data_IF_917458557348
#
_entry.id   IF_917458557348
#
_cell.length_a   1.000
_cell.length_b   1.000
_cell.length_c   1.000
_cell.angle_alpha   90.00
_cell.angle_beta   90.00
_cell.angle_gamma   90.00
#
_symmetry.space_group_name_H-M   'P 1'
#
loop_
_entity.id
_entity.type
_entity.pdbx_description
1 polymer ?
#
# COMPACT_ATOMS: atom_id res chain seq x y z
N UNK A 1 2.66 -4.70 23.66
CA UNK A 1 2.57 -5.01 23.89
C UNK A 1 3.34 -4.88 23.57
N UNK A 2 3.17 -4.95 23.08
CA UNK A 2 3.81 -5.45 23.10
C UNK A 2 4.19 -5.10 22.84
N UNK A 3 4.05 -5.40 23.30
CA UNK A 3 4.71 -5.34 23.74
C UNK A 3 5.35 -5.65 23.27
N UNK A 4 5.54 -5.35 22.94
CA UNK A 4 5.86 -5.78 22.42
C UNK A 4 6.25 -5.42 21.75
N UNK A 5 6.51 -5.73 21.27
CA UNK A 5 6.81 -5.51 20.56
C UNK A 5 7.60 -5.88 20.73
N UNK A 6 7.45 -6.25 21.09
CA UNK A 6 8.15 -7.23 20.76
C UNK A 6 9.08 -7.63 19.92
N UNK A 7 9.58 -7.84 20.17
CA UNK A 7 9.53 -7.83 19.06
C UNK A 7 9.60 -8.86 18.09
N UNK A 8 10.25 -9.08 17.59
CA UNK A 8 10.24 -9.90 16.73
C UNK A 8 8.44 -10.36 16.22
N UNK A 9 8.18 -11.54 16.80
CA UNK A 9 7.11 -11.64 16.79
C UNK A 9 5.66 -10.44 16.64
N UNK A 10 6.42 -9.44 17.43
CA UNK A 10 5.12 -8.45 17.66
C UNK A 10 5.06 -7.46 16.50
N UNK A 11 5.93 -7.49 15.55
CA UNK A 11 5.71 -6.95 14.30
C UNK A 11 4.67 -7.16 13.24
N UNK A 12 4.30 -8.75 13.58
CA UNK A 12 3.55 -9.49 12.88
C UNK A 12 1.83 -8.99 13.56
N UNK A 13 1.82 -9.07 14.72
CA UNK A 13 0.40 -9.04 15.72
C UNK A 13 -0.07 -7.83 14.95
N UNK A 14 -1.39 -8.26 14.92
CA UNK A 14 -2.86 -7.01 15.10
C UNK A 14 -2.49 -6.18 15.99
N UNK A 15 -2.59 -4.81 15.70
CA UNK A 15 -3.44 -4.40 16.94
C UNK A 15 -4.85 -3.85 17.17
N UNK A 16 -5.39 -4.02 18.28
CA UNK A 16 -6.52 -3.65 17.67
C UNK A 16 -7.30 -2.65 16.61
N UNK A 17 -6.42 -1.52 16.44
CA UNK A 17 -6.74 -0.63 15.23
C UNK A 17 -6.65 -1.47 14.02
N UNK A 18 -5.69 -2.12 13.81
CA UNK A 18 -4.82 -2.86 12.79
C UNK A 18 -6.29 -3.88 12.11
N UNK A 19 -6.53 -4.60 13.55
CA UNK A 19 -7.68 -5.65 13.39
C UNK A 19 -8.83 -4.59 12.56
N UNK A 20 -9.43 -4.12 13.30
CA UNK A 20 -10.78 -3.07 13.06
C UNK A 20 -10.32 -2.42 11.59
N UNK A 21 -9.10 -1.99 11.21
CA UNK A 21 -8.87 -1.85 9.86
C UNK A 21 -9.29 -2.59 8.66
N UNK A 22 -8.96 -4.04 9.38
CA UNK A 22 -8.72 -5.25 7.86
C UNK A 22 -10.09 -5.74 7.72
N UNK A 23 -11.28 -5.49 9.21
CA UNK A 23 -12.67 -6.09 8.71
C UNK A 23 -13.34 -4.96 8.04
N UNK A 24 -13.13 -3.57 8.45
CA UNK A 24 -13.85 -2.48 7.55
C UNK A 24 -13.64 -2.63 6.09
N UNK A 25 -12.03 -2.88 5.84
CA UNK A 25 -11.75 -2.79 4.49
C UNK A 25 -12.07 -4.34 3.68
N UNK A 26 -12.77 -5.29 4.72
CA UNK A 26 -12.98 -7.04 4.15
C UNK A 26 -14.31 -6.62 3.71
N UNK A 27 -15.08 -5.83 3.92
CA UNK A 27 -16.57 -5.55 2.92
C UNK A 27 -16.27 -4.91 1.72
N UNK A 28 -15.39 -4.37 1.28
CA UNK A 28 -15.23 -3.81 -0.43
C UNK A 28 -14.99 -4.98 -1.05
N UNK A 29 -15.82 -4.93 -1.93
CA UNK A 29 -15.74 -6.49 -3.21
C UNK A 29 -14.58 -5.93 -4.09
N UNK A 30 -14.20 -7.59 -4.80
CA UNK A 30 -13.09 -7.07 -5.68
C UNK A 30 -13.31 -6.53 -6.96
N UNK A 31 -12.92 -6.22 -7.83
CA UNK A 31 -13.51 -5.42 -8.73
C UNK A 31 -12.72 -6.01 -9.87
N UNK A 32 -14.02 -6.40 -11.35
CA UNK A 32 -13.31 -6.72 -12.38
C UNK A 32 -12.66 -6.22 -13.10
N UNK A 33 -11.97 -6.30 -14.20
CA UNK A 33 -10.99 -5.47 -14.96
C UNK A 33 -12.61 -3.99 -15.45
N UNK A 34 -13.11 -5.04 -15.65
CA UNK A 34 -14.54 -4.05 -16.81
C UNK A 34 -14.45 -3.03 -16.12
N UNK A 35 -15.23 -3.10 -14.28
CA UNK A 35 -15.26 -2.44 -13.49
C UNK A 35 -14.60 -1.39 -13.30
N UNK A 36 -13.40 -1.83 -12.67
CA UNK A 36 -11.64 -0.51 -12.60
C UNK A 36 -11.83 -0.08 -13.71
N UNK A 37 -12.01 -0.49 -15.03
CA UNK A 37 -11.64 0.57 -16.18
C UNK A 37 -12.75 1.41 -16.22
N UNK A 38 -14.17 1.05 -15.96
CA UNK A 38 -14.68 1.94 -15.80
C UNK A 38 -14.71 3.22 -14.76
N UNK A 39 -14.38 2.99 -13.52
CA UNK A 39 -14.63 3.52 -12.55
C UNK A 39 -13.18 4.71 -12.55
N UNK A 40 -11.78 3.78 -13.17
CA UNK A 40 -10.81 4.98 -13.48
C UNK A 40 -11.13 5.95 -14.64
N UNK A 41 -11.85 5.45 -15.56
CA UNK A 41 -12.24 6.65 -16.53
C UNK A 41 -12.72 7.97 -15.90
N UNK A 42 -13.78 7.42 -15.25
CA UNK A 42 -15.02 8.24 -13.89
C UNK A 42 -13.71 9.31 -13.19
N UNK A 43 -12.94 8.48 -12.57
CA UNK A 43 -11.90 9.30 -11.79
C UNK A 43 -11.14 10.12 -12.71
N UNK A 44 -10.36 9.52 -13.76
CA UNK A 44 -9.68 10.70 -14.38
C UNK A 44 -10.57 11.58 -14.70
N UNK A 45 -11.72 11.68 -14.94
CA UNK A 45 -12.19 13.16 -15.61
C UNK A 45 -12.60 14.12 -14.34
N UNK A 46 -12.55 13.45 -13.18
CA UNK A 46 -12.32 14.46 -11.84
C UNK A 46 -13.77 13.77 -11.04
N UNK A 47 -14.17 12.69 -11.52
CA UNK A 47 -15.38 12.40 -9.90
C UNK A 47 -14.38 11.37 -8.58
N UNK A 48 -14.61 12.56 -7.61
CA UNK A 48 -14.00 11.44 -6.37
C UNK A 48 -14.30 10.68 -6.12
N UNK A 49 -15.39 10.56 -6.11
CA UNK A 49 -16.67 9.10 -5.42
C UNK A 49 -15.91 8.14 -6.39
N UNK A 50 -15.57 8.38 -7.73
CA UNK A 50 -15.03 6.92 -8.48
C UNK A 50 -13.62 6.57 -8.19
N UNK A 51 -12.77 7.70 -7.89
CA UNK A 51 -11.48 7.24 -7.26
C UNK A 51 -11.05 6.96 -5.62
N UNK A 52 -12.23 7.48 -4.77
CA UNK A 52 -12.40 7.04 -3.88
C UNK A 52 -12.99 5.05 -3.69
N UNK A 53 -13.48 4.87 -4.63
CA UNK A 53 -14.40 3.51 -4.71
C UNK A 53 -13.13 2.69 -5.06
N UNK A 54 -12.69 2.83 -6.29
CA UNK A 54 -10.88 2.21 -6.26
C UNK A 54 -9.68 1.86 -5.35
N UNK A 55 -9.82 3.23 -4.93
CA UNK A 55 -9.07 3.16 -3.84
C UNK A 55 -9.41 1.75 -2.64
N UNK A 56 -10.87 1.84 -2.15
CA UNK A 56 -11.43 1.29 -1.58
C UNK A 56 -11.06 0.01 -1.80
N UNK A 57 -11.53 -0.70 -2.88
CA UNK A 57 -11.83 -1.49 -3.32
C UNK A 57 -10.16 -2.70 -4.11
N UNK A 58 -9.00 -1.85 -2.90
CA UNK A 58 -7.60 -2.00 -3.50
C UNK A 58 -6.81 -1.76 -2.28
N UNK A 59 -7.66 -1.86 -0.78
CA UNK A 59 -6.87 -1.79 0.02
C UNK A 59 -6.08 -3.26 1.00
N UNK A 60 -6.95 -4.34 0.65
CA UNK A 60 -6.78 -5.53 0.66
C UNK A 60 -5.08 -5.54 0.11
N UNK A 61 -5.09 -5.26 -0.85
CA UNK A 61 -3.96 -5.57 -1.80
C UNK A 61 -2.80 -4.76 -1.40
N UNK A 62 -2.51 -3.52 -1.18
CA UNK A 62 -1.63 -2.93 -0.30
C UNK A 62 -1.33 -3.67 1.04
N UNK A 63 -2.49 -4.15 1.78
CA UNK A 63 -1.88 -4.88 2.71
C UNK A 63 -0.47 -6.14 2.37
N UNK A 64 -1.46 -6.80 1.33
CA UNK A 64 -0.81 -7.98 0.98
C UNK A 64 1.11 -7.56 0.38
N UNK A 65 1.03 -6.28 0.21
CA UNK A 65 2.18 -6.07 -0.48
C UNK A 65 2.77 -5.65 0.61
N UNK A 66 2.57 -4.94 1.55
CA UNK A 66 2.91 -3.87 2.51
C UNK A 66 3.45 -4.96 3.83
N UNK A 67 3.01 -6.32 3.55
CA UNK A 67 3.44 -7.62 4.37
C UNK A 67 4.66 -8.17 3.74
N UNK A 68 4.94 -7.86 2.63
CA UNK A 68 6.50 -8.13 1.93
C UNK A 68 7.47 -7.85 2.77
N UNK A 69 7.63 -6.35 3.28
CA UNK A 69 8.21 -5.46 3.85
C UNK A 69 8.63 -5.73 5.49
N UNK A 70 7.91 -6.65 6.40
CA UNK A 70 7.65 -6.77 7.35
C UNK A 70 8.92 -6.93 8.15
N UNK A 71 9.61 -8.15 7.65
CA UNK A 71 10.95 -8.28 7.68
C UNK A 71 12.32 -7.16 7.87
N UNK A 72 11.83 -6.36 7.49
CA UNK A 72 12.68 -4.89 7.88
C UNK A 72 12.64 -4.94 9.38
N UNK A 73 11.63 -4.80 10.09
CA UNK A 73 11.55 -4.76 11.51
C UNK A 73 10.48 -3.34 11.55
N UNK A 74 9.79 -2.84 10.46
CA UNK A 74 8.71 -1.77 10.40
C UNK A 74 7.20 -2.37 11.00
N UNK A 75 6.83 -1.13 12.01
CA UNK A 75 5.36 -2.29 11.90
C UNK A 75 5.05 -1.86 10.73
N UNK A 76 3.62 -2.93 10.65
CA UNK A 76 2.66 -3.20 9.48
C UNK A 76 1.65 -1.80 9.18
N UNK A 77 1.18 -1.40 10.24
CA UNK A 77 0.52 0.20 10.00
C UNK A 77 1.53 0.70 9.61
N UNK A 78 2.40 1.05 9.77
CA UNK A 78 3.30 1.90 8.90
C UNK A 78 3.31 1.76 7.49
N UNK A 79 3.52 0.22 6.84
CA UNK A 79 4.19 0.05 5.65
C UNK A 79 2.82 -0.10 5.16
N UNK A 80 1.50 -0.26 5.47
CA UNK A 80 0.59 0.16 5.09
C UNK A 80 -0.03 1.95 4.82
N UNK A 81 0.50 2.26 5.19
CA UNK A 81 -0.18 3.92 5.49
C UNK A 81 0.71 4.59 4.00
N UNK A 82 2.07 4.07 3.83
CA UNK A 82 3.12 4.48 2.94
C UNK A 82 2.47 3.58 1.55
N UNK A 83 2.43 2.58 1.77
CA UNK A 83 1.52 1.63 0.11
C UNK A 83 0.10 2.15 -0.51
N UNK A 84 -0.87 2.84 1.05
CA UNK A 84 -1.69 3.47 0.27
C UNK A 84 -1.52 4.98 -0.48
N UNK A 85 -0.48 5.62 -0.48
CA UNK A 85 0.22 6.58 -0.64
C UNK A 85 0.08 6.72 -2.10
N UNK A 86 1.09 5.27 -1.85
CA UNK A 86 1.73 4.44 -3.68
C UNK A 86 0.56 4.27 -4.32
N UNK A 87 -0.85 3.72 -3.69
CA UNK A 87 -1.63 3.09 -4.46
C UNK A 87 -2.89 4.24 -5.05
N UNK A 88 -2.81 5.27 -4.09
CA UNK A 88 -3.25 6.79 -4.81
C UNK A 88 -2.14 7.33 -5.73
N UNK A 89 -1.42 7.38 -6.33
CA UNK A 89 -0.39 8.18 -7.24
C UNK A 89 -0.66 7.03 -8.10
N UNK A 90 -0.77 5.41 -8.28
CA UNK A 90 -0.93 4.54 -9.00
C UNK A 90 -2.45 5.12 -9.51
N UNK A 91 -3.64 5.15 -8.81
CA UNK A 91 -4.77 5.61 -9.79
C UNK A 91 -4.70 7.16 -10.12
N UNK A 92 -3.79 7.74 -9.79
CA UNK A 92 -4.20 8.97 -10.92
C UNK A 92 -3.28 8.96 -12.44
N UNK A 93 -2.30 7.83 -11.87
CA UNK A 93 -1.57 7.27 -13.43
C UNK A 93 -2.17 6.34 -14.32
N UNK A 94 -2.72 5.72 -14.07
CA UNK A 94 -3.48 4.37 -14.28
C UNK A 94 -3.92 4.72 -15.73
N UNK A 95 -3.81 3.85 -16.55
CA UNK A 95 -4.44 3.96 -17.93
C UNK A 95 -5.25 2.66 -17.76
N UNK A 96 -6.34 3.02 -18.05
CA UNK A 96 -7.74 1.94 -17.86
C UNK A 96 -7.58 1.77 -19.54
N UNK A 97 -7.24 1.54 -20.53
CA UNK A 97 -7.76 1.17 -21.49
C UNK A 97 -6.30 0.17 -22.13
N UNK A 98 -5.27 -0.39 -21.37
CA UNK A 98 -4.29 -1.17 -21.63
C UNK A 98 -5.40 -2.24 -21.27
N UNK A 99 -6.62 -2.66 -20.19
CA UNK A 99 -7.01 -3.79 -19.97
C UNK A 99 -6.31 -4.94 -19.39
N UNK A 100 -5.75 -4.20 -18.37
CA UNK A 100 -5.26 -5.65 -17.10
C UNK A 100 -5.87 -4.49 -16.06
N UNK A 101 -5.79 -4.85 -14.92
CA UNK A 101 -5.97 -4.43 -13.37
C UNK A 101 -5.52 -4.00 -12.92
N UNK A 102 -5.87 -2.87 -12.23
CA UNK A 102 -5.12 -1.77 -11.61
C UNK A 102 -4.06 -2.56 -10.89
N UNK A 103 -4.37 -3.24 -9.96
CA UNK A 103 -3.15 -3.96 -8.69
C UNK A 103 -2.07 -4.49 -9.84
N UNK A 104 -1.86 -4.88 -10.73
CA UNK A 104 -0.51 -4.95 -11.78
C UNK A 104 0.16 -3.83 -11.84
N UNK A 105 -0.62 -2.68 -11.98
CA UNK A 105 0.26 -1.75 -12.34
C UNK A 105 0.33 -0.81 -10.84
N UNK A 106 -0.17 -0.96 -10.13
CA UNK A 106 -0.04 -0.75 -8.54
C UNK A 106 0.73 -1.26 -8.15
N UNK A 107 1.35 -2.05 -8.03
CA UNK A 107 2.35 -3.06 -7.52
C UNK A 107 3.47 -2.00 -7.38
N UNK A 108 4.16 -1.73 -8.83
CA UNK A 108 4.62 -0.80 -8.58
C UNK A 108 5.09 0.46 -7.61
N UNK A 109 3.85 1.19 -7.69
CA UNK A 109 3.91 2.21 -7.13
C UNK A 109 4.15 2.04 -5.06
N UNK A 110 2.88 0.74 -4.94
CA UNK A 110 2.93 0.71 -3.40
C UNK A 110 4.40 0.68 -3.28
N UNK A 111 4.99 -0.04 -3.75
CA UNK A 111 6.42 -1.16 -3.39
C UNK A 111 7.56 0.00 -3.42
N UNK A 112 7.22 1.25 -4.24
CA UNK A 112 8.48 2.08 -4.59
C UNK A 112 7.65 3.28 -3.38
N UNK A 113 6.93 3.44 -3.25
CA UNK A 113 6.27 4.23 -2.12
C UNK A 113 7.10 3.90 -0.90
N UNK A 114 6.78 2.42 -0.44
CA UNK A 114 6.99 1.81 0.77
C UNK A 114 8.80 1.99 0.89
N UNK A 115 9.90 1.78 -0.24
CA UNK A 115 10.79 1.76 -0.08
C UNK A 115 11.70 2.94 -0.17
N UNK A 116 10.59 4.01 -0.81
CA UNK A 116 11.04 5.96 -0.73
C UNK A 116 10.99 6.46 1.14
N UNK A 117 10.19 6.24 1.63
CA UNK A 117 9.45 6.13 2.99
C UNK A 117 10.69 5.39 3.82
N UNK A 118 11.67 4.32 3.80
CA UNK A 118 12.34 3.26 4.53
C UNK A 118 13.54 4.52 4.07
N UNK A 119 13.97 4.96 2.78
CA UNK A 119 15.30 5.66 2.92
C UNK A 119 14.92 7.11 3.02
N UNK A 120 13.83 8.02 3.63
CA UNK A 120 13.54 9.05 4.27
C UNK A 120 13.92 9.18 5.24
N UNK A 121 13.63 8.06 6.08
CA UNK A 121 13.50 7.83 7.43
C UNK A 121 14.87 7.75 8.25
N UNK A 122 15.46 6.80 7.44
CA UNK A 122 16.75 6.76 7.57
C UNK A 122 16.83 4.92 8.41
N UNK A 123 15.64 4.62 8.65
CA UNK A 123 15.33 3.58 9.40
C UNK A 123 16.08 2.40 8.86
N UNK A 124 16.00 2.00 7.38
CA UNK A 124 17.04 1.17 6.69
C UNK A 124 18.03 1.65 6.66
N UNK A 125 18.22 2.52 6.46
CA UNK A 125 19.84 2.98 6.15
C UNK A 125 20.84 3.26 7.50
N UNK A 126 20.28 3.15 8.47
CA UNK A 126 21.23 3.11 9.05
C UNK A 126 21.64 1.56 9.91
N UNK A 127 20.78 0.63 9.34
CA UNK A 127 21.04 -0.57 9.63
C UNK A 127 22.36 -1.01 8.61
N UNK A 128 22.39 -0.44 7.63
CA UNK A 128 23.54 -0.12 6.47
C UNK A 128 24.41 0.99 6.31
N UNK A 129 24.65 0.54 5.05
CA UNK A 129 25.45 2.16 4.35
C UNK A 129 24.20 2.60 3.57
N UNK A 130 24.18 3.79 4.11
CA UNK A 130 22.78 4.81 3.93
C UNK A 130 23.41 5.11 2.49
N UNK A 131 24.79 5.30 2.60
CA UNK A 131 25.21 5.65 1.29
C UNK A 131 25.03 5.31 0.25
N UNK A 132 24.92 3.85 -0.01
CA UNK A 132 24.89 2.73 -0.68
C UNK A 132 23.22 3.31 -1.45
N UNK A 133 22.27 3.03 -0.37
CA UNK A 133 20.82 2.95 -1.03
C UNK A 133 20.89 4.50 -1.41
N UNK A 134 21.53 5.68 -0.84
CA UNK A 134 21.01 6.91 -1.45
C UNK A 134 21.60 7.14 -2.88
N UNK A 135 22.81 6.14 -3.05
CA UNK A 135 23.14 6.45 -4.51
C UNK A 135 22.71 5.62 -5.09
N UNK A 136 21.58 4.75 -5.08
CA UNK A 136 20.89 3.83 -5.96
C UNK A 136 19.42 4.89 -6.70
#
# INVERSE_FOLDING_TARGET
>A
MIKEFKVSHSITERTPTLTTYMQDISRYPLLTIAQEEELAILAQAGNVKAKQRLAECNLRFVISVAKQFIHLGIPLEDLIMEGNLGLMTAIEKFDPTRGFKLSTYAIWWIRQSILNALVDDGTWIHGRSGRNLKAI
#
